data_IF_801821381182
#
_entry.id   IF_801821381182
#
_cell.length_a   1.000
_cell.length_b   1.000
_cell.length_c   1.000
_cell.angle_alpha   90.00
_cell.angle_beta   90.00
_cell.angle_gamma   90.00
#
_symmetry.space_group_name_H-M   'P 1'
#
loop_
_entity.id
_entity.type
_entity.pdbx_description
1 polymer ?
#
# COMPACT_ATOMS: atom_id res chain seq x y z
N UNK A 1 -24.91 0.42 -31.95
CA UNK A 1 -23.81 0.91 -31.11
C UNK A 1 -23.97 0.11 -30.13
N UNK A 2 -22.58 -0.74 -29.51
CA UNK A 2 -22.75 -1.53 -28.14
C UNK A 2 -22.59 -1.28 -27.04
N UNK A 3 -23.73 -1.21 -26.22
CA UNK A 3 -23.78 -0.81 -25.16
C UNK A 3 -22.28 -1.75 -24.38
N UNK A 4 -21.56 -0.54 -23.49
CA UNK A 4 -20.87 -0.79 -22.53
C UNK A 4 -20.89 -1.91 -21.30
N UNK A 5 -20.72 -3.31 -21.27
CA UNK A 5 -21.17 -4.03 -19.88
C UNK A 5 -21.59 -2.99 -19.04
N UNK A 6 -22.23 -3.04 -17.82
CA UNK A 6 -21.93 -2.24 -16.30
C UNK A 6 -20.47 -2.44 -15.82
N UNK A 7 -20.24 -3.74 -16.01
CA UNK A 7 -19.08 -4.01 -15.14
C UNK A 7 -17.63 -3.76 -16.23
N UNK A 8 -17.54 -2.82 -17.00
CA UNK A 8 -16.59 -2.22 -17.82
C UNK A 8 -15.99 -1.17 -17.50
N UNK A 9 -17.20 -0.07 -17.13
CA UNK A 9 -16.69 1.35 -16.45
C UNK A 9 -15.65 1.96 -15.97
N UNK A 10 -15.79 0.70 -14.77
CA UNK A 10 -14.73 1.24 -14.10
C UNK A 10 -12.57 1.04 -14.78
N UNK A 11 -12.88 0.53 -16.00
CA UNK A 11 -11.74 0.02 -16.23
C UNK A 11 -10.45 1.12 -16.67
N UNK A 12 -11.07 1.90 -17.43
CA UNK A 12 -10.13 3.53 -17.85
C UNK A 12 -9.76 3.96 -16.63
N UNK A 13 -10.53 4.04 -15.00
CA UNK A 13 -10.75 5.14 -14.47
C UNK A 13 -9.39 4.07 -12.98
N UNK A 14 -9.69 2.82 -13.37
CA UNK A 14 -8.61 2.17 -12.32
C UNK A 14 -7.31 2.47 -13.11
N UNK A 15 -6.96 2.34 -14.38
CA UNK A 15 -5.90 2.29 -15.13
C UNK A 15 -5.38 4.02 -15.03
N UNK A 16 -6.32 4.62 -15.39
CA UNK A 16 -5.97 6.35 -14.60
C UNK A 16 -5.27 6.24 -13.12
N UNK A 17 -5.75 5.92 -12.48
CA UNK A 17 -5.88 5.80 -10.90
C UNK A 17 -4.23 5.49 -10.68
N UNK A 18 -3.83 4.45 -11.20
CA UNK A 18 -2.63 3.89 -11.20
C UNK A 18 -1.67 4.68 -11.68
N UNK A 19 -1.55 4.78 -13.32
CA UNK A 19 -0.61 5.63 -13.53
C UNK A 19 -0.35 6.91 -12.64
N UNK A 20 -1.35 7.57 -12.19
CA UNK A 20 -1.40 9.08 -10.94
C UNK A 20 -0.38 7.92 -9.87
N UNK A 21 -0.76 7.10 -9.31
CA UNK A 21 0.25 6.86 -8.38
C UNK A 21 1.21 6.82 -8.75
N UNK A 22 1.73 6.10 -9.64
CA UNK A 22 3.01 5.39 -10.23
C UNK A 22 4.15 6.52 -10.62
N UNK A 23 2.77 7.69 -11.08
CA UNK A 23 3.84 9.00 -11.12
C UNK A 23 4.44 9.72 -10.17
N UNK A 24 3.76 9.54 -8.91
CA UNK A 24 4.04 9.59 -7.26
C UNK A 24 5.17 8.70 -7.05
N UNK A 25 5.19 7.79 -7.47
CA UNK A 25 6.27 7.04 -6.89
C UNK A 25 6.31 5.55 -5.87
N UNK A 26 4.63 5.52 -5.57
CA UNK A 26 4.00 4.08 -5.16
C UNK A 26 4.01 3.25 -6.10
N UNK A 27 3.72 2.21 -5.80
CA UNK A 27 3.20 0.81 -6.92
C UNK A 27 1.96 0.31 -6.70
N UNK A 28 1.05 0.87 -7.28
CA UNK A 28 -0.12 0.69 -7.41
C UNK A 28 -0.30 -0.35 -8.36
N UNK A 29 -1.46 -1.00 -8.52
CA UNK A 29 -1.82 -2.49 -9.18
C UNK A 29 -3.85 -2.27 -9.56
N UNK A 30 -4.31 -2.81 -10.67
CA UNK A 30 -5.50 -3.10 -10.78
C UNK A 30 -6.15 -4.14 -10.19
N UNK A 31 -6.88 -5.00 -9.46
CA UNK A 31 -7.00 -6.16 -9.33
C UNK A 31 -8.67 -6.36 -9.71
N UNK A 32 -9.21 -7.36 -9.88
CA UNK A 32 -10.33 -7.53 -10.53
C UNK A 32 -11.45 -7.08 -9.97
N UNK A 33 -12.91 -6.36 -11.13
CA UNK A 33 -13.81 -5.74 -9.82
C UNK A 33 -13.49 -4.73 -9.97
N UNK A 34 -12.32 -3.69 -10.37
CA UNK A 34 -12.23 -2.30 -10.11
C UNK A 34 -11.27 -2.02 -8.87
N UNK A 35 -10.99 -3.20 -8.34
CA UNK A 35 -10.03 -2.74 -7.33
C UNK A 35 -8.70 -2.26 -7.09
N UNK A 36 -8.44 -1.20 -6.93
CA UNK A 36 -6.81 -0.88 -7.62
C UNK A 36 -5.95 -1.01 -5.80
N UNK A 37 -5.12 -1.93 -5.79
CA UNK A 37 -4.04 -1.99 -4.47
C UNK A 37 -2.74 -1.12 -4.99
N UNK A 38 -2.24 -0.33 -3.32
CA UNK A 38 -1.22 0.81 -3.95
C UNK A 38 -0.63 0.54 -2.40
N UNK A 39 0.28 0.44 -2.43
CA UNK A 39 1.70 0.29 -1.50
C UNK A 39 2.73 1.43 -1.88
N UNK A 40 3.73 1.26 -0.63
CA UNK A 40 4.69 2.81 -0.67
C UNK A 40 5.79 1.51 -0.55
N UNK A 41 6.70 1.74 -1.32
CA UNK A 41 8.16 0.54 -2.02
C UNK A 41 8.71 0.86 -0.45
N UNK A 42 9.03 2.35 -0.24
CA UNK A 42 9.87 2.85 1.18
C UNK A 42 9.57 2.37 2.47
N UNK A 43 8.13 2.01 2.35
CA UNK A 43 7.50 1.27 3.50
C UNK A 43 8.26 -0.40 3.94
N UNK A 44 8.67 -1.04 2.43
CA UNK A 44 9.03 -1.86 3.07
C UNK A 44 10.20 -2.71 3.41
N UNK A 45 9.90 -3.73 4.09
CA UNK A 45 10.66 -4.09 5.11
C UNK A 45 12.01 -4.31 4.71
N UNK A 46 12.77 -4.32 4.92
CA UNK A 46 14.51 -4.98 4.73
C UNK A 46 15.03 -6.56 4.13
N UNK A 47 15.33 -6.50 2.93
CA UNK A 47 15.96 -7.84 2.30
C UNK A 47 16.52 -9.13 3.52
N UNK A 48 16.74 -8.44 4.91
CA UNK A 48 17.90 -9.63 5.38
C UNK A 48 16.76 -9.44 6.87
N UNK A 49 15.93 -8.86 6.95
CA UNK A 49 14.40 -8.85 8.22
C UNK A 49 13.73 -10.06 7.69
N UNK A 50 13.88 -11.28 8.27
CA UNK A 50 12.76 -12.12 7.79
C UNK A 50 11.36 -11.63 8.64
N UNK A 51 11.31 -11.05 9.84
CA UNK A 51 10.18 -11.32 9.93
C UNK A 51 9.23 -9.97 9.88
N UNK A 52 10.17 -8.97 9.23
CA UNK A 52 9.47 -7.69 8.72
C UNK A 52 8.98 -8.40 7.08
N UNK A 53 9.51 -9.45 6.36
CA UNK A 53 8.84 -9.76 5.36
C UNK A 53 7.82 -10.72 5.49
N UNK A 54 7.33 -11.54 7.07
CA UNK A 54 6.09 -11.71 7.04
C UNK A 54 4.97 -10.79 7.10
N UNK A 55 5.50 -9.45 6.84
CA UNK A 55 4.20 -8.29 6.89
C UNK A 55 4.96 -7.34 5.52
N UNK A 56 5.05 -8.20 4.79
CA UNK A 56 5.21 -7.60 3.44
C UNK A 56 3.87 -7.58 2.55
N UNK A 57 3.59 -6.57 1.83
CA UNK A 57 4.57 -5.34 1.25
C UNK A 57 4.38 -4.01 2.30
N UNK A 58 4.08 -4.36 3.47
CA UNK A 58 3.99 -2.85 4.63
C UNK A 58 2.82 -2.50 4.46
N UNK A 59 2.83 -1.21 4.61
CA UNK A 59 1.63 -0.09 4.55
C UNK A 59 1.01 -0.09 2.99
N UNK A 60 0.08 -0.40 3.18
CA UNK A 60 -0.38 -0.65 1.55
C UNK A 60 -2.01 -0.66 2.26
N UNK A 61 -2.48 0.29 0.87
CA UNK A 61 -4.35 0.11 1.08
C UNK A 61 -4.97 0.04 0.01
N UNK A 62 -6.16 -0.83 -0.26
CA UNK A 62 -7.01 -0.49 -1.23
C UNK A 62 -8.09 0.31 -1.36
N UNK A 63 -8.24 0.44 -2.41
CA UNK A 63 -9.63 1.06 -3.10
C UNK A 63 -10.56 0.61 -4.00
N UNK A 64 -11.77 0.64 -4.10
CA UNK A 64 -12.58 0.46 -5.26
C UNK A 64 -13.57 1.08 -5.74
N UNK A 65 -13.66 0.58 -7.27
CA UNK A 65 -14.64 1.53 -7.76
C UNK A 65 -16.03 0.76 -7.73
N UNK A 66 -17.07 1.95 -7.70
CA UNK A 66 -18.38 1.08 -6.99
C UNK A 66 -19.07 2.52 -7.48
N UNK A 67 -20.52 1.69 -8.30
CA UNK A 67 -21.49 2.83 -8.29
C UNK A 67 -21.93 3.56 -7.05
N UNK A 68 -22.40 4.17 -6.75
CA UNK A 68 -23.45 5.12 -5.69
C UNK A 68 -24.27 6.36 -6.31
N UNK A 69 -25.28 6.11 -6.51
CA UNK A 69 -26.42 6.65 -6.99
C UNK A 69 -26.46 7.38 -8.61
N UNK A 70 -25.87 5.89 -9.03
CA UNK A 70 -25.94 6.13 -10.66
C UNK A 70 -24.79 6.45 -11.05
N UNK A 71 -23.19 7.23 -10.30
CA UNK A 71 -22.17 7.96 -10.54
C UNK A 71 -20.97 6.50 -10.08
N UNK A 72 -19.95 6.80 -10.49
CA UNK A 72 -19.13 5.86 -10.33
C UNK A 72 -18.47 6.58 -9.12
N UNK A 73 -17.63 5.69 -7.90
CA UNK A 73 -16.88 6.76 -6.66
C UNK A 73 -15.71 5.48 -6.51
N UNK A 74 -15.12 6.60 -6.04
CA UNK A 74 -13.82 5.59 -5.15
C UNK A 74 -14.29 5.32 -3.76
N UNK A 75 -13.44 4.03 -3.55
CA UNK A 75 -13.95 3.76 -1.89
C UNK A 75 -13.21 3.37 -1.28
N UNK A 76 -12.98 3.74 -0.36
CA UNK A 76 -11.66 2.85 0.65
C UNK A 76 -12.30 1.23 0.87
N UNK A 77 -11.16 0.65 0.90
CA UNK A 77 -11.24 -0.67 1.43
C UNK A 77 -10.69 -0.98 2.75
N UNK A 78 -11.24 -1.36 4.15
CA UNK A 78 -11.05 -1.58 5.54
C UNK A 78 -11.22 -2.55 5.68
N UNK A 79 -10.48 -3.59 6.19
CA UNK A 79 -10.49 -4.98 7.24
C UNK A 79 -12.25 -4.90 8.11
N UNK A 80 -12.80 -5.86 7.61
CA UNK A 80 -13.99 -5.84 8.56
C UNK A 80 -13.44 -6.29 9.77
N UNK A 81 -14.54 -6.12 10.90
CA UNK A 81 -14.36 -6.25 12.54
C UNK A 81 -13.58 -7.60 12.70
N UNK A 82 -13.84 -8.36 11.96
CA UNK A 82 -13.24 -9.94 12.31
C UNK A 82 -12.95 -10.33 11.26
N UNK A 83 -12.01 -11.55 11.31
CA UNK A 83 -11.38 -12.11 9.90
C UNK A 83 -12.05 -12.84 9.03
N UNK A 84 -13.50 -12.92 8.88
CA UNK A 84 -14.36 -13.80 8.35
C UNK A 84 -15.54 -12.17 8.10
N UNK A 85 -15.35 -11.33 8.37
CA UNK A 85 -16.50 -10.17 8.01
C UNK A 85 -16.03 -9.53 6.44
N UNK A 86 -17.19 -8.95 5.86
CA UNK A 86 -16.44 -8.60 4.76
C UNK A 86 -15.73 -7.51 4.58
N UNK A 87 -14.97 -6.63 3.78
CA UNK A 87 -14.86 -5.37 4.12
C UNK A 87 -15.33 -4.45 4.29
N UNK A 88 -14.81 -3.41 4.88
CA UNK A 88 -16.05 -2.09 5.14
C UNK A 88 -15.68 -1.41 4.03
N UNK A 89 -16.75 -0.47 3.48
CA UNK A 89 -16.52 0.52 2.45
C UNK A 89 -16.99 2.03 2.68
N UNK A 90 -15.93 3.25 2.86
CA UNK A 90 -15.65 4.35 3.35
C UNK A 90 -15.62 4.80 1.90
N UNK A 91 -16.80 6.12 1.47
CA UNK A 91 -16.81 6.63 0.44
C UNK A 91 -15.52 7.96 0.84
N UNK A 92 -14.50 7.79 -0.62
CA UNK A 92 -13.54 8.72 -1.02
C UNK A 92 -13.71 9.77 -1.62
N UNK A 93 -14.04 9.86 -3.14
CA UNK A 93 -14.62 10.75 -3.86
C UNK A 93 -15.58 9.72 -5.13
N UNK A 94 -15.80 10.78 -5.86
CA UNK A 94 -15.99 10.14 -7.24
C UNK A 94 -15.46 9.98 -7.88
N UNK A 95 -15.87 9.34 -8.96
CA UNK A 95 -14.45 8.61 -10.02
C UNK A 95 -13.50 9.66 -10.81
N UNK A 96 -14.52 10.85 -11.20
CA UNK A 96 -13.91 11.76 -11.65
C UNK A 96 -13.04 12.89 -11.48
N UNK A 97 -13.10 12.68 -9.65
CA UNK A 97 -11.69 13.35 -9.16
C UNK A 97 -10.50 13.21 -8.81
N UNK A 98 -9.89 12.40 -9.85
CA UNK A 98 -8.98 11.77 -9.90
C UNK A 98 -8.06 12.49 -8.95
N UNK A 99 -7.41 13.96 -8.87
CA UNK A 99 -6.10 14.52 -7.89
C UNK A 99 -6.91 14.24 -7.03
N UNK A 100 -8.09 14.89 -6.40
CA UNK A 100 -8.33 14.44 -4.63
C UNK A 100 -8.27 12.17 -4.37
N UNK A 101 -8.34 11.66 -5.12
CA UNK A 101 -8.26 10.24 -5.29
C UNK A 101 -6.58 10.01 -4.57
N UNK A 102 -6.18 10.78 -5.76
CA UNK A 102 -5.11 10.11 -5.60
C UNK A 102 -3.76 11.37 -4.11
N UNK A 103 -4.27 12.38 -3.94
CA UNK A 103 -3.98 13.12 -2.96
C UNK A 103 -4.13 12.46 -1.61
N UNK A 104 -5.08 11.88 -1.51
CA UNK A 104 -5.97 10.87 -0.10
C UNK A 104 -5.37 10.14 0.49
N UNK A 105 -4.99 9.11 -0.70
CA UNK A 105 -3.91 7.81 -0.99
C UNK A 105 -2.79 7.66 -0.39
N UNK A 106 -1.73 9.22 -1.16
CA UNK A 106 -0.96 9.24 -1.28
C UNK A 106 -0.68 9.72 0.82
N UNK A 107 -1.46 10.56 0.87
CA UNK A 107 -1.33 10.58 2.40
C UNK A 107 -1.51 9.59 3.45
N UNK A 108 -2.22 8.58 2.88
CA UNK A 108 -2.71 7.56 3.93
C UNK A 108 -1.46 6.45 3.61
N UNK A 109 -1.05 6.31 2.80
CA UNK A 109 0.30 4.98 2.60
C UNK A 109 1.87 5.72 3.05
N UNK A 110 1.80 7.48 2.89
CA UNK A 110 3.27 7.70 2.87
C UNK A 110 3.59 8.28 4.39
N UNK A 111 4.68 6.97 4.65
CA UNK A 111 5.88 6.93 6.06
C UNK A 111 6.81 8.36 5.67
N UNK A 112 6.06 9.63 6.26
CA UNK A 112 7.13 10.59 6.75
C UNK A 112 8.35 9.96 7.41
N UNK A 113 9.71 9.93 6.49
CA UNK A 113 10.95 9.68 6.66
C UNK A 113 11.39 11.20 7.01
N UNK A 114 10.98 11.62 8.60
CA UNK A 114 11.69 12.64 9.27
C UNK A 114 11.97 11.63 10.88
N UNK A 115 13.07 11.11 11.04
CA UNK A 115 14.14 11.17 11.91
C UNK A 115 14.17 9.99 12.63
N UNK A 116 14.52 9.18 12.08
CA UNK A 116 14.86 7.55 12.64
C UNK A 116 16.61 7.89 12.68
N UNK A 117 16.87 7.91 13.62
CA UNK A 117 19.00 8.30 13.87
C UNK A 117 19.05 6.60 13.76
N UNK A 118 19.63 6.16 12.86
CA UNK A 118 20.50 4.98 12.29
C UNK A 118 21.01 4.39 13.81
N UNK A 119 20.38 3.15 13.64
CA UNK A 119 20.54 2.58 15.32
C UNK A 119 21.99 2.38 15.00
N UNK A 120 22.41 2.77 15.82
CA UNK A 120 23.75 2.30 15.37
C UNK A 120 24.59 1.28 16.16
N UNK A 121 24.59 0.01 15.68
CA UNK A 121 24.83 -1.26 15.92
C UNK A 121 26.51 -1.15 16.51
N UNK A 122 26.22 -1.28 17.45
CA UNK A 122 27.15 -1.61 18.56
C UNK A 122 27.52 -3.15 18.16
N UNK A 123 28.88 -2.75 17.30
CA UNK A 123 29.46 -4.24 17.26
C UNK A 123 30.07 -4.46 18.25
N UNK A 124 29.85 -5.42 19.33
CA UNK A 124 30.31 -5.81 20.27
C UNK A 124 31.57 -7.27 19.32
N UNK A 125 32.60 -6.57 19.27
CA UNK A 125 33.91 -6.97 18.90
C UNK A 125 34.64 -7.36 20.00
N UNK A 126 34.58 -8.72 20.72
CA UNK A 126 34.90 -9.34 21.95
C UNK A 126 35.95 -10.07 21.37
N UNK A 127 36.99 -9.86 21.28
CA UNK A 127 38.45 -10.77 20.40
C UNK A 127 38.72 -11.90 21.36
N UNK A 128 39.21 -12.73 20.71
CA UNK A 128 39.55 -13.98 21.28
C UNK A 128 40.66 -14.13 22.21
N UNK A 129 41.13 -14.76 23.08
CA UNK A 129 42.35 -14.74 24.38
C UNK A 129 42.67 -15.79 24.50
N UNK A 130 43.15 -16.73 24.05
CA UNK A 130 43.61 -17.68 24.10
C UNK A 130 45.14 -17.63 25.21
N UNK A 131 45.04 -18.61 26.01
CA UNK A 131 46.23 -18.90 27.03
C UNK A 131 46.64 -20.37 27.18
N UNK A 132 47.40 -20.82 26.50
CA UNK A 132 48.18 -21.62 26.32
C UNK A 132 49.03 -21.89 28.25
N UNK A 133 48.99 -22.63 28.62
CA UNK A 133 49.56 -22.72 30.01
C UNK A 133 51.00 -22.72 30.41
N UNK A 134 51.10 -22.18 31.60
CA UNK A 134 52.64 -22.95 32.44
C UNK A 134 52.30 -23.05 33.72
N UNK A 135 52.90 -23.83 34.96
CA UNK A 135 53.40 -24.39 35.65
C UNK A 135 52.07 -25.48 36.22
#
# INVERSE_FOLDING_TARGET
>A
MRALTPGGAWRPAALGLVAELERRGLVAEVRGSGVVRVHNPAGAPDADDPQGQVFAPGLGQEVVCRRRDGVLWWWWVWSGPARHSPPELEPLCPVADVVTAVTRIVRVVAVPFADSPASSSRASSGSSGSSDGCE
#
